data_IF_619076438345
#
_entry.id   IF_619076438345
#
_cell.length_a   1.000
_cell.length_b   1.000
_cell.length_c   1.000
_cell.angle_alpha   90.00
_cell.angle_beta   90.00
_cell.angle_gamma   90.00
#
_symmetry.space_group_name_H-M   'P 1'
#
loop_
_entity.id
_entity.type
_entity.pdbx_description
1 polymer ?
#
# COMPACT_ATOMS: atom_id res chain seq x y z
N UNK A 1 17.50 11.52 0.73
CA UNK A 1 15.81 11.72 0.29
C UNK A 1 15.09 10.77 0.94
N UNK A 2 13.45 11.17 0.99
CA UNK A 2 12.13 10.69 1.19
C UNK A 2 11.42 10.71 -0.03
N UNK A 3 10.48 9.73 -0.20
CA UNK A 3 9.74 10.19 -1.03
C UNK A 3 7.97 9.23 -0.29
N UNK A 4 6.97 9.46 -1.13
CA UNK A 4 5.78 9.14 -1.16
C UNK A 4 5.21 8.00 -1.96
N UNK A 5 4.95 7.08 -1.42
CA UNK A 5 3.99 6.02 -2.09
C UNK A 5 2.40 6.35 -3.04
N UNK A 6 2.69 6.27 -3.95
CA UNK A 6 1.26 6.67 -4.67
C UNK A 6 0.18 5.20 -4.33
N UNK A 7 -1.09 5.36 -4.21
CA UNK A 7 -2.04 4.33 -4.41
C UNK A 7 -1.65 3.59 -5.45
N UNK A 8 -1.64 3.92 -6.53
CA UNK A 8 -0.88 3.05 -7.78
C UNK A 8 -0.54 2.12 -7.69
N UNK A 9 1.10 2.00 -7.29
CA UNK A 9 2.05 1.27 -6.75
C UNK A 9 1.72 0.21 -6.16
N UNK A 10 0.74 0.59 -5.62
CA UNK A 10 0.21 -0.88 -4.51
C UNK A 10 -1.29 -1.20 -5.29
N UNK A 11 -1.91 -0.81 -5.71
CA UNK A 11 -2.67 -1.22 -7.02
C UNK A 11 -2.05 -2.23 -7.73
N UNK A 12 -1.04 -2.08 -8.75
CA UNK A 12 -0.09 -2.97 -9.34
C UNK A 12 0.42 -3.72 -9.12
N UNK A 13 0.99 -3.88 -7.62
CA UNK A 13 1.92 -4.53 -7.19
C UNK A 13 0.68 -5.82 -6.42
N UNK A 14 -0.31 -5.52 -6.73
CA UNK A 14 -1.72 -6.69 -6.03
C UNK A 14 -2.43 -7.27 -7.32
N UNK A 15 -2.39 -6.03 -8.61
CA UNK A 15 -2.85 -6.89 -9.64
C UNK A 15 -2.56 -7.75 -10.68
N UNK A 16 -2.44 -8.83 -10.48
CA UNK A 16 -1.56 -10.05 -11.09
C UNK A 16 -2.06 -9.95 -12.55
N UNK A 17 -3.13 -9.32 -13.03
CA UNK A 17 -3.23 -9.21 -14.06
C UNK A 17 -2.84 -7.92 -15.00
N UNK A 18 -2.48 -6.55 -14.27
CA UNK A 18 -1.86 -5.45 -14.64
C UNK A 18 -0.66 -5.46 -15.46
N UNK A 19 -0.32 -5.17 -16.67
CA UNK A 19 0.98 -5.01 -17.48
C UNK A 19 2.00 -4.79 -16.33
N UNK A 20 1.84 -3.74 -15.17
CA UNK A 20 2.60 -2.99 -14.34
C UNK A 20 3.04 -3.83 -13.02
N UNK A 21 2.18 -5.11 -12.46
CA UNK A 21 2.66 -6.08 -11.81
C UNK A 21 3.95 -6.22 -11.13
N UNK A 22 4.65 -6.85 -12.23
CA UNK A 22 6.27 -7.43 -11.74
C UNK A 22 6.37 -5.74 -11.12
N UNK A 23 6.70 -4.73 -12.15
CA UNK A 23 7.42 -3.70 -11.81
C UNK A 23 6.94 -2.85 -10.28
N UNK A 24 6.16 -2.91 -10.44
CA UNK A 24 5.34 -2.26 -9.13
C UNK A 24 5.69 -3.25 -7.49
N UNK A 25 5.78 -4.42 -7.59
CA UNK A 25 6.10 -5.84 -7.19
C UNK A 25 7.13 -5.44 -6.31
N UNK A 26 8.39 -5.53 -7.65
CA UNK A 26 10.01 -5.45 -7.56
C UNK A 26 10.49 -3.95 -7.09
N UNK A 27 9.50 -2.89 -7.00
CA UNK A 27 9.91 -1.67 -6.55
C UNK A 27 9.56 -1.33 -5.08
N UNK A 28 8.22 -2.46 -4.59
CA UNK A 28 7.89 -2.08 -3.01
C UNK A 28 9.07 -3.51 -2.91
N UNK A 29 9.14 -4.22 -3.16
CA UNK A 29 9.96 -5.15 -2.69
C UNK A 29 11.65 -4.71 -2.48
N UNK A 30 12.29 -3.63 -3.19
CA UNK A 30 13.22 -3.15 -2.98
C UNK A 30 13.28 -1.67 -1.85
N UNK A 31 11.86 -1.22 -2.16
CA UNK A 31 11.26 -0.62 -0.60
C UNK A 31 11.85 -1.15 0.80
N UNK A 32 11.03 -2.41 0.73
CA UNK A 32 10.94 -3.33 1.85
C UNK A 32 12.72 -4.15 2.14
N UNK A 33 13.46 -3.96 1.28
CA UNK A 33 15.08 -4.82 1.40
C UNK A 33 15.91 -3.40 1.56
N UNK A 34 15.40 -2.18 1.35
CA UNK A 34 16.43 -0.72 1.06
C UNK A 34 16.04 -0.30 2.41
N UNK A 35 17.16 0.80 2.85
CA UNK A 35 16.88 1.51 3.77
C UNK A 35 16.18 3.24 3.43
N UNK A 36 15.84 3.54 2.23
CA UNK A 36 15.58 4.55 2.10
C UNK A 36 14.24 4.88 2.73
N UNK A 37 14.36 6.08 3.04
CA UNK A 37 12.75 6.31 3.99
C UNK A 37 12.01 6.91 2.73
N UNK A 38 10.59 6.31 2.88
CA UNK A 38 9.69 6.23 2.31
C UNK A 38 8.06 6.34 3.17
N UNK A 39 7.15 7.18 2.68
CA UNK A 39 6.16 7.25 3.67
C UNK A 39 4.05 6.94 2.75
N UNK A 40 3.79 6.71 3.22
CA UNK A 40 2.39 5.98 3.09
C UNK A 40 1.36 7.09 3.85
N UNK A 41 0.91 7.85 3.19
CA UNK A 41 -0.39 8.90 3.57
C UNK A 41 -1.48 7.91 4.14
N UNK A 42 -2.29 8.37 5.00
CA UNK A 42 -3.74 7.46 5.26
C UNK A 42 -4.58 7.52 3.97
N UNK A 43 -4.60 8.49 3.15
CA UNK A 43 -5.17 8.82 1.84
C UNK A 43 -4.88 7.81 1.02
N UNK A 44 -3.70 7.40 0.96
CA UNK A 44 -3.38 6.80 0.16
C UNK A 44 -3.67 4.86 0.52
N UNK A 45 -3.46 4.63 1.88
CA UNK A 45 -3.65 3.78 2.68
C UNK A 45 -5.48 2.85 2.17
N UNK A 46 -5.95 4.23 2.90
CA UNK A 46 -7.95 4.70 2.34
C UNK A 46 -8.11 4.14 1.03
N UNK A 47 -7.22 4.97 -0.01
CA UNK A 47 -7.91 4.78 -1.41
C UNK A 47 -7.16 3.47 -1.93
N UNK A 48 -6.07 2.28 -1.43
CA UNK A 48 -5.63 1.17 -1.55
C UNK A 48 -7.11 0.32 -1.27
N UNK A 49 -7.35 0.54 -0.23
CA UNK A 49 -8.15 -0.55 0.85
C UNK A 49 -9.60 -0.30 0.06
N UNK A 50 -10.17 0.69 -0.43
CA UNK A 50 -10.79 1.05 -0.81
C UNK A 50 -11.17 0.58 -2.95
N UNK A 51 -10.52 0.24 -3.28
CA UNK A 51 -9.85 0.31 -4.73
C UNK A 51 -9.50 -1.52 -4.82
N UNK A 52 -8.81 -2.09 -4.54
CA UNK A 52 -8.71 -3.33 -4.16
C UNK A 52 -9.76 -4.40 -4.07
N UNK A 53 -10.05 -3.71 -3.24
CA UNK A 53 -11.26 -4.63 -2.31
C UNK A 53 -12.81 -4.58 -3.32
N UNK A 54 -12.70 -3.64 -4.52
CA UNK A 54 -13.89 -3.43 -5.49
C UNK A 54 -14.06 -4.09 -6.72
N UNK A 55 -14.57 -4.75 -6.57
CA UNK A 55 -15.15 -5.61 -8.13
C UNK A 55 -15.19 -4.77 -8.79
N UNK A 56 -15.81 -3.65 -9.13
CA UNK A 56 -15.94 -2.92 -10.48
C UNK A 56 -14.30 -2.27 -10.83
N UNK A 57 -13.29 -2.26 -9.97
CA UNK A 57 -11.90 -1.50 -9.86
C UNK A 57 -11.15 -2.81 -10.27
N UNK A 58 -11.23 -4.00 -9.65
CA UNK A 58 -10.44 -4.81 -9.27
C UNK A 58 -10.96 -5.95 -9.94
N UNK A 59 -10.27 -6.86 -10.88
CA UNK A 59 -10.68 -8.06 -11.45
C UNK A 59 -11.27 -9.58 -10.59
N UNK A 60 -10.82 -9.12 -9.15
CA UNK A 60 -10.02 -10.20 -8.23
C UNK A 60 -9.84 -9.36 -6.89
N UNK A 61 -11.07 -9.18 -6.54
CA UNK A 61 -10.40 -8.21 -5.33
C UNK A 61 -9.98 -9.05 -4.41
N UNK A 62 -9.46 -8.02 -3.43
CA UNK A 62 -8.77 -9.00 -2.29
C UNK A 62 -9.84 -8.59 -1.09
N UNK A 63 -10.07 -9.18 -0.68
CA UNK A 63 -10.63 -9.72 0.55
C UNK A 63 -9.83 -8.27 1.58
N UNK A 64 -11.26 -8.05 2.97
CA UNK A 64 -10.98 -6.22 3.05
C UNK A 64 -9.30 -6.60 4.27
N UNK A 65 -9.35 -8.03 4.65
CA UNK A 65 -8.11 -8.67 5.70
C UNK A 65 -7.04 -8.56 4.55
N UNK A 66 -6.65 -8.76 3.39
CA UNK A 66 -6.07 -9.17 2.42
C UNK A 66 -5.03 -7.54 2.32
N UNK A 67 -6.14 -7.11 1.82
CA UNK A 67 -5.57 -5.31 1.69
C UNK A 67 -5.15 -4.59 2.98
N UNK A 68 -5.59 -5.02 3.92
CA UNK A 68 -4.59 -3.75 4.98
C UNK A 68 -3.84 -4.88 5.60
N UNK A 69 -3.76 -6.22 5.69
CA UNK A 69 -2.38 -7.24 5.62
C UNK A 69 -1.34 -6.28 4.83
N UNK A 70 -1.75 -6.01 3.62
CA UNK A 70 -0.76 -5.59 2.65
C UNK A 70 0.21 -4.30 3.25
N UNK A 71 -0.95 -2.97 3.69
CA UNK A 71 -0.60 -1.70 4.49
C UNK A 71 0.53 -1.93 5.84
N UNK A 72 -0.39 -3.38 6.37
CA UNK A 72 0.60 -3.35 7.73
C UNK A 72 1.80 -3.65 7.32
N UNK A 73 1.81 -4.48 6.73
CA UNK A 73 3.04 -4.91 6.12
C UNK A 73 4.19 -4.04 5.89
N UNK A 74 3.90 -3.34 5.16
CA UNK A 74 4.59 -1.66 4.76
C UNK A 74 4.95 -0.72 5.92
N UNK A 75 3.57 -0.27 6.81
CA UNK A 75 3.72 0.38 8.20
C UNK A 75 4.69 -0.32 8.85
N UNK A 76 5.00 -1.45 9.19
CA UNK A 76 5.85 -2.60 10.22
C UNK A 76 7.61 -2.06 9.84
N UNK A 77 7.67 -1.69 8.16
CA UNK A 77 9.24 -1.26 8.24
C UNK A 77 9.62 -0.50 8.92
N UNK A 78 10.86 -0.33 9.57
CA UNK A 78 11.17 1.00 10.47
C UNK A 78 11.89 1.73 9.66
N UNK A 79 12.04 1.93 8.32
CA UNK A 79 12.23 3.16 7.49
C UNK A 79 10.82 3.77 6.66
N UNK A 80 9.61 2.96 6.69
CA UNK A 80 8.04 3.31 6.56
C UNK A 80 7.92 4.50 7.25
N UNK A 81 7.28 5.35 6.68
CA UNK A 81 6.57 6.69 7.77
C UNK A 81 5.43 7.16 7.25
N UNK A 82 4.27 6.88 8.42
CA UNK A 82 2.80 7.34 8.20
C UNK A 82 2.49 8.77 8.08
N UNK A 83 1.66 9.11 7.53
CA UNK A 83 1.41 10.38 7.25
C UNK A 83 0.09 10.57 8.04
N UNK A 84 -0.22 9.98 9.04
CA UNK A 84 -1.77 10.19 9.44
C UNK A 84 -1.93 11.51 9.67
N UNK A 85 -3.32 11.73 9.83
CA UNK A 85 -4.54 12.73 10.13
C UNK A 85 -3.65 13.04 11.81
N UNK A 86 -4.02 11.99 12.66
CA UNK A 86 -3.82 11.97 13.91
C UNK A 86 -3.50 10.79 14.31
N UNK A 87 -2.15 11.10 15.41
CA UNK A 87 -1.97 9.00 16.02
C UNK A 87 -3.28 8.20 16.26
N UNK A 88 -2.66 7.58 16.19
CA UNK A 88 -3.23 5.73 16.46
C UNK A 88 -4.79 5.82 15.04
N UNK A 89 -4.66 7.09 14.35
CA UNK A 89 -5.43 6.70 13.02
C UNK A 89 -5.83 5.24 12.20
N UNK A 90 -4.79 4.77 11.91
CA UNK A 90 -5.14 3.50 11.68
C UNK A 90 -5.42 2.40 12.33
N UNK A 91 -5.41 2.36 13.49
CA UNK A 91 -5.73 1.52 14.58
C UNK A 91 -7.36 1.78 14.24
N UNK A 92 -7.78 2.78 14.13
CA UNK A 92 -9.42 2.80 14.43
C UNK A 92 -9.83 2.90 12.48
N UNK A 93 -9.17 2.90 11.89
CA UNK A 93 -9.67 3.07 10.51
C UNK A 93 -10.09 1.43 10.08
N UNK A 94 -8.99 0.74 10.22
CA UNK A 94 -9.00 -0.66 9.89
C UNK A 94 -9.75 -1.74 9.56
#
# INVERSE_FOLDING_TARGET
MSFGIDVNILLYASDRSSPWHEKASAFLQRCAAGSEVFCIAWVTAQSYLRMATHGSIFAQPLSADEAAGNVEALLALPHCRALWEDEGFWEVYR
#
